data_IF_913243720012
#
_entry.id   IF_913243720012
#
_cell.length_a   1.000
_cell.length_b   1.000
_cell.length_c   1.000
_cell.angle_alpha   90.00
_cell.angle_beta   90.00
_cell.angle_gamma   90.00
#
_symmetry.space_group_name_H-M   'P 1'
#
loop_
_entity.id
_entity.type
_entity.pdbx_description
1 polymer ?
#
# COMPACT_ATOMS: atom_id res chain seq x y z
N UNK A 1 -25.02 23.95 -9.77
CA UNK A 1 -25.88 23.12 -8.27
C UNK A 1 -26.87 22.06 -8.21
N UNK A 2 -27.86 22.23 -9.32
CA UNK A 2 -28.68 21.33 -9.36
C UNK A 2 -27.70 19.59 -9.81
N UNK A 3 -27.07 19.73 -10.08
CA UNK A 3 -26.13 18.05 -10.90
C UNK A 3 -25.78 17.61 -9.43
N UNK A 4 -25.12 18.46 -8.49
CA UNK A 4 -24.43 18.32 -7.23
C UNK A 4 -25.46 17.85 -6.31
N UNK A 5 -26.87 18.14 -6.55
CA UNK A 5 -27.94 17.58 -5.51
C UNK A 5 -28.13 16.29 -5.96
N UNK A 6 -28.47 16.10 -7.26
CA UNK A 6 -28.65 15.00 -7.95
C UNK A 6 -27.51 13.50 -7.44
N UNK A 7 -26.38 14.34 -6.98
CA UNK A 7 -24.76 13.37 -6.62
C UNK A 7 -25.08 13.08 -5.52
N UNK A 8 -26.11 13.39 -4.08
CA UNK A 8 -25.91 13.75 -2.99
C UNK A 8 -25.07 14.37 -2.45
N UNK A 9 -24.34 15.45 -3.00
CA UNK A 9 -23.67 16.33 -2.38
C UNK A 9 -24.23 17.82 -1.71
N UNK A 10 -25.09 18.01 -1.98
CA UNK A 10 -26.27 18.90 -1.23
C UNK A 10 -27.84 18.49 -1.55
N UNK A 11 -28.38 19.19 -0.51
CA UNK A 11 -30.11 18.89 -0.31
C UNK A 11 -30.67 20.05 -1.38
N UNK A 12 -31.84 19.53 -2.55
CA UNK A 12 -32.44 20.46 -2.92
C UNK A 12 -33.57 20.64 -2.27
N UNK A 13 -33.49 22.21 -1.77
CA UNK A 13 -34.97 22.84 -0.68
C UNK A 13 -36.34 22.92 -1.46
N UNK A 14 -35.76 23.60 -2.73
CA UNK A 14 -36.61 23.69 -3.73
C UNK A 14 -36.02 24.02 -5.28
N UNK A 15 -36.60 24.80 -6.24
CA UNK A 15 -36.53 24.61 -7.16
C UNK A 15 -34.96 25.73 -7.58
N UNK A 16 -34.43 26.37 -6.53
CA UNK A 16 -33.76 27.16 -6.57
C UNK A 16 -32.82 27.31 -5.58
N UNK A 17 -33.38 26.85 -4.60
CA UNK A 17 -32.19 27.08 -2.93
C UNK A 17 -31.80 25.74 -2.56
N UNK A 18 -30.74 25.35 -2.48
CA UNK A 18 -29.58 24.12 -1.95
C UNK A 18 -29.15 24.29 -0.30
N UNK A 19 -29.13 23.47 0.48
CA UNK A 19 -28.31 23.50 1.56
C UNK A 19 -27.38 22.48 1.49
N UNK A 20 -26.67 22.86 2.62
CA UNK A 20 -25.37 21.77 2.52
C UNK A 20 -25.85 20.88 3.91
N UNK A 21 -25.36 19.56 3.13
CA UNK A 21 -25.88 18.25 3.90
C UNK A 21 -24.60 17.60 4.74
N UNK A 22 -24.62 16.53 5.16
CA UNK A 22 -23.67 15.88 6.22
C UNK A 22 -22.36 15.32 5.57
N UNK A 23 -23.00 15.08 3.55
CA UNK A 23 -21.74 14.87 3.32
C UNK A 23 -20.85 15.99 3.08
N UNK A 24 -21.69 17.08 2.49
CA UNK A 24 -20.18 17.81 2.43
C UNK A 24 -19.56 19.02 3.41
N UNK A 25 -20.76 18.50 4.13
CA UNK A 25 -20.05 19.22 5.99
C UNK A 25 -19.13 18.18 6.40
N UNK A 26 -19.24 16.90 6.18
CA UNK A 26 -17.90 16.41 6.27
C UNK A 26 -16.73 16.38 5.79
N UNK A 27 -17.18 17.03 4.33
CA UNK A 27 -15.54 17.23 2.87
C UNK A 27 -15.22 18.31 3.58
N UNK A 28 -16.32 19.40 3.67
CA UNK A 28 -15.32 20.82 4.08
C UNK A 28 -14.57 20.76 5.86
N UNK A 29 -15.10 20.24 6.44
CA UNK A 29 -14.57 19.71 8.11
C UNK A 29 -13.17 18.63 8.03
N UNK A 30 -13.23 17.99 7.14
CA UNK A 30 -12.11 16.65 7.25
C UNK A 30 -11.35 17.34 5.65
N UNK A 31 -10.09 17.58 5.26
CA UNK A 31 -9.30 17.61 4.37
C UNK A 31 -9.01 16.62 3.65
N UNK A 32 -8.76 15.38 4.08
CA UNK A 32 -8.34 14.37 3.33
C UNK A 32 -9.78 13.73 2.74
N UNK A 33 -10.89 14.07 3.38
CA UNK A 33 -12.32 13.29 2.53
C UNK A 33 -11.90 14.44 1.48
N UNK A 34 -12.04 15.74 1.01
CA UNK A 34 -11.79 16.07 -0.27
C UNK A 34 -10.44 15.81 -0.92
N UNK A 35 -9.35 15.78 -0.52
CA UNK A 35 -8.69 14.87 -0.97
C UNK A 35 -8.49 13.87 -1.52
N UNK A 36 -9.44 12.63 -1.31
CA UNK A 36 -10.13 11.40 -1.69
C UNK A 36 -10.29 11.57 -3.02
N UNK A 37 -11.92 12.73 -2.91
CA UNK A 37 -12.40 12.77 -3.87
C UNK A 37 -12.00 13.58 -4.76
N UNK A 38 -10.74 14.28 -4.80
CA UNK A 38 -10.05 15.03 -6.02
C UNK A 38 -9.31 13.86 -6.54
N UNK A 39 -8.64 12.64 -5.53
CA UNK A 39 -8.37 11.55 -6.13
C UNK A 39 -8.73 10.80 -6.89
N UNK A 40 -9.97 10.21 -6.29
CA UNK A 40 -10.65 9.26 -7.32
C UNK A 40 -11.60 10.20 -8.29
N UNK A 41 -11.93 11.07 -8.58
CA UNK A 41 -12.24 12.06 -9.42
C UNK A 41 -11.42 12.12 -10.46
N UNK A 42 -10.05 12.16 -10.50
CA UNK A 42 -8.95 12.83 -11.48
C UNK A 42 -8.35 11.77 -11.98
N UNK A 43 -7.40 10.48 -11.29
CA UNK A 43 -6.70 9.05 -11.60
C UNK A 43 -7.49 7.93 -11.81
N UNK A 44 -8.35 7.67 -10.79
CA UNK A 44 -9.44 6.50 -11.23
C UNK A 44 -9.99 6.77 -12.36
N UNK A 45 -11.13 8.17 -12.22
CA UNK A 45 -11.93 8.11 -13.44
C UNK A 45 -11.16 8.30 -13.95
N UNK A 46 -10.09 9.09 -14.64
CA UNK A 46 -9.52 8.77 -16.19
C UNK A 46 -8.93 7.86 -16.52
N UNK A 47 -8.43 7.00 -15.62
CA UNK A 47 -7.77 5.32 -16.25
C UNK A 47 -9.31 4.40 -16.37
N UNK A 48 -10.51 5.19 -15.86
CA UNK A 48 -11.74 4.13 -15.76
C UNK A 48 -12.11 4.39 -17.38
N UNK A 49 -12.05 5.75 -17.38
CA UNK A 49 -12.56 6.29 -18.74
C UNK A 49 -12.19 5.47 -20.08
N UNK A 50 -10.76 5.36 -20.08
CA UNK A 50 -9.42 4.58 -20.77
C UNK A 50 -10.30 3.18 -21.20
N UNK A 51 -10.36 2.36 -20.12
CA UNK A 51 -9.78 1.06 -19.27
C UNK A 51 -10.54 0.01 -20.57
N UNK A 52 -12.01 0.28 -21.23
CA UNK A 52 -12.48 -0.94 -22.36
C UNK A 52 -12.18 -0.55 -23.37
N UNK A 53 -11.59 0.95 -24.09
CA UNK A 53 -10.82 1.13 -25.35
C UNK A 53 -9.72 0.77 -25.42
N UNK A 54 -8.77 0.54 -24.19
CA UNK A 54 -7.74 -0.21 -24.45
C UNK A 54 -7.36 -1.81 -24.38
N UNK A 55 -8.43 -2.31 -23.70
CA UNK A 55 -9.14 -3.74 -23.89
C UNK A 55 -9.21 -4.24 -25.16
N UNK A 56 -10.18 -3.98 -26.02
CA UNK A 56 -10.49 -3.91 -27.67
C UNK A 56 -9.15 -4.01 -28.27
N UNK A 57 -8.30 -2.60 -27.48
CA UNK A 57 -7.07 -2.45 -28.66
C UNK A 57 -6.51 -3.46 -28.34
N UNK A 58 -6.20 -3.89 -27.21
CA UNK A 58 -5.42 -5.10 -27.03
C UNK A 58 -5.85 -6.51 -27.23
N UNK A 59 -7.14 -6.59 -27.58
CA UNK A 59 -7.74 -7.77 -27.67
C UNK A 59 -8.01 -8.73 -26.38
N UNK A 60 -8.45 -8.00 -25.44
CA UNK A 60 -8.47 -8.57 -23.90
C UNK A 60 -7.23 -8.98 -23.08
N UNK A 61 -6.14 -8.51 -23.67
CA UNK A 61 -4.82 -8.94 -22.88
C UNK A 61 -4.98 -8.31 -21.79
N UNK A 62 -4.87 -9.41 -20.81
CA UNK A 62 -4.88 -8.76 -19.54
C UNK A 62 -3.64 -10.00 -18.63
N UNK A 63 -3.14 -9.79 -17.72
CA UNK A 63 -2.73 -8.54 -16.89
C UNK A 63 -1.83 -7.66 -17.72
N UNK A 64 -2.09 -6.01 -17.68
CA UNK A 64 -1.33 -5.03 -17.99
C UNK A 64 0.15 -5.15 -17.47
N UNK A 65 0.73 -4.63 -18.16
CA UNK A 65 2.46 -4.20 -17.64
C UNK A 65 2.29 -2.95 -16.66
N UNK A 66 3.31 -2.80 -16.20
CA UNK A 66 3.76 -1.56 -15.59
C UNK A 66 3.76 -0.50 -16.82
N UNK A 67 3.06 0.66 -16.54
CA UNK A 67 3.26 2.27 -17.32
C UNK A 67 2.91 1.76 -18.77
N UNK A 68 1.82 0.66 -18.78
CA UNK A 68 0.76 0.32 -20.18
C UNK A 68 -0.07 0.12 -19.49
N UNK A 69 -0.80 0.56 -18.80
CA UNK A 69 -2.45 0.48 -17.93
C UNK A 69 -3.17 1.92 -18.89
N UNK A 70 -3.94 1.50 -18.70
CA UNK A 70 -5.50 2.57 -18.73
C UNK A 70 -5.27 4.08 -18.63
N UNK A 71 -4.25 4.46 -17.64
CA UNK A 71 -3.58 5.59 -17.18
C UNK A 71 -2.93 6.09 -18.25
N UNK A 72 -1.53 5.31 -19.19
CA UNK A 72 -0.97 5.66 -19.83
C UNK A 72 -1.51 5.89 -21.27
N UNK A 73 -2.39 4.93 -21.52
CA UNK A 73 -2.90 4.64 -22.54
C UNK A 73 -3.90 6.05 -23.11
N UNK A 74 -4.75 6.03 -22.12
CA UNK A 74 -5.42 7.95 -21.88
C UNK A 74 -4.67 8.91 -22.14
N UNK A 75 -3.29 9.35 -21.93
CA UNK A 75 -2.37 10.10 -22.13
C UNK A 75 -2.10 9.91 -23.62
N UNK A 76 -1.67 8.93 -23.97
CA UNK A 76 -1.36 8.77 -25.58
C UNK A 76 -2.54 8.98 -26.13
N UNK A 77 -3.92 8.77 -26.22
CA UNK A 77 -4.94 8.78 -26.82
C UNK A 77 -5.05 10.54 -26.85
N UNK A 78 -4.49 11.39 -25.97
CA UNK A 78 -4.89 12.97 -25.77
C UNK A 78 -3.48 13.52 -26.22
N UNK A 79 -2.58 12.91 -27.39
CA UNK A 79 -1.11 13.08 -27.01
C UNK A 79 -0.23 14.05 -26.15
N UNK A 80 -0.33 13.76 -24.81
CA UNK A 80 0.43 14.04 -23.79
C UNK A 80 1.70 13.00 -24.04
N UNK A 81 2.22 13.15 -24.71
CA UNK A 81 3.26 12.24 -24.83
C UNK A 81 4.63 12.24 -23.62
N UNK A 82 4.57 13.29 -22.64
CA UNK A 82 5.51 13.50 -21.27
C UNK A 82 4.34 12.42 -19.95
N UNK A 83 3.64 11.83 -20.37
CA UNK A 83 3.55 10.87 -19.54
C UNK A 83 2.83 9.28 -19.93
N UNK A 84 3.46 9.27 -21.00
CA UNK A 84 2.65 7.84 -21.86
C UNK A 84 3.81 6.64 -21.02
N UNK A 85 4.98 6.86 -20.68
CA UNK A 85 5.89 6.00 -20.64
C UNK A 85 6.24 6.21 -18.59
N UNK A 86 5.66 6.99 -18.30
CA UNK A 86 5.49 7.60 -16.75
C UNK A 86 4.47 6.17 -15.66
N UNK A 87 5.34 6.15 -14.78
CA UNK A 87 4.49 5.70 -13.63
C UNK A 87 3.33 6.59 -13.12
N UNK A 88 2.20 5.94 -12.68
CA UNK A 88 1.19 6.78 -12.30
C UNK A 88 1.59 7.73 -11.10
N UNK A 89 2.21 7.38 -10.31
CA UNK A 89 2.95 8.09 -9.61
C UNK A 89 4.07 9.45 -9.58
N UNK A 90 4.73 9.20 -11.05
CA UNK A 90 5.38 9.57 -11.15
C UNK A 90 4.85 10.76 -11.87
N UNK A 91 3.71 10.43 -12.50
CA UNK A 91 2.43 11.58 -12.94
C UNK A 91 2.14 12.53 -12.09
N UNK A 92 1.81 11.73 -11.21
CA UNK A 92 0.96 12.78 -9.60
C UNK A 92 2.26 13.56 -9.23
N UNK A 93 3.31 13.27 -9.27
CA UNK A 93 4.39 13.74 -8.78
C UNK A 93 4.81 15.04 -9.95
N UNK A 94 4.31 14.56 -10.90
CA UNK A 94 4.98 15.78 -11.79
C UNK A 94 3.67 17.00 -11.83
N UNK A 95 2.33 16.22 -12.00
CA UNK A 95 1.01 17.16 -11.62
C UNK A 95 0.71 18.38 -9.99
N UNK A 96 1.98 18.14 -9.46
CA UNK A 96 2.07 18.69 -7.76
C UNK A 96 0.98 17.69 -7.42
N UNK A 97 0.51 16.77 -7.56
CA UNK A 97 -0.74 16.00 -6.54
C UNK A 97 -0.56 15.15 -5.20
N UNK A 98 0.63 14.68 -4.95
CA UNK A 98 1.66 14.03 -4.10
C UNK A 98 0.95 14.83 -2.55
N UNK A 99 1.02 16.00 -2.27
CA UNK A 99 0.63 16.24 -0.88
C UNK A 99 -1.13 16.23 -0.45
N UNK A 100 -1.75 16.28 -1.47
CA UNK A 100 -3.24 15.77 -1.27
C UNK A 100 -3.22 14.30 -1.58
N UNK A 101 -2.73 13.66 -2.61
CA UNK A 101 -2.99 11.89 -2.60
C UNK A 101 -2.36 11.31 -0.93
N UNK A 102 -0.97 11.88 -0.28
CA UNK A 102 -0.60 11.93 1.16
C UNK A 102 -1.17 11.97 1.97
N UNK A 103 -2.19 13.17 1.85
CA UNK A 103 -3.00 13.57 3.01
C UNK A 103 -4.37 12.30 3.19
N UNK A 104 -5.15 12.34 1.94
CA UNK A 104 -5.70 11.15 1.54
C UNK A 104 -5.22 9.93 2.15
N UNK A 105 -3.95 9.29 1.81
CA UNK A 105 -3.31 7.81 2.48
C UNK A 105 -4.04 8.16 4.20
N UNK A 106 -3.42 9.15 4.36
CA UNK A 106 -3.18 9.44 5.81
C UNK A 106 -4.41 9.26 6.79
N UNK A 107 -5.57 10.52 6.26
CA UNK A 107 -6.68 10.04 6.77
C UNK A 107 -7.82 8.54 6.02
N UNK A 108 -7.20 8.09 5.11
CA UNK A 108 -8.10 7.01 4.73
C UNK A 108 -7.60 5.54 6.13
N UNK A 109 -5.86 5.70 6.26
CA UNK A 109 -5.42 4.43 7.30
C UNK A 109 -5.59 4.94 8.78
N UNK A 110 -5.89 5.57 9.10
CA UNK A 110 -6.16 6.46 10.61
C UNK A 110 -7.52 5.41 11.25
N UNK A 111 -8.03 5.24 10.13
CA UNK A 111 -9.65 4.66 10.83
C UNK A 111 -9.89 3.04 11.07
N UNK A 112 -8.47 2.19 10.63
CA UNK A 112 -8.11 0.86 11.04
C UNK A 112 -7.29 0.72 12.20
N UNK A 113 -7.28 1.53 13.19
CA UNK A 113 -6.35 1.41 14.76
C UNK A 113 -5.07 1.30 14.48
N UNK A 114 -4.04 1.36 15.38
CA UNK A 114 -2.60 1.70 15.22
C UNK A 114 -1.88 -0.05 14.78
N UNK A 115 -1.20 -0.23 13.69
CA UNK A 115 -0.49 -1.26 13.33
C UNK A 115 -0.16 -2.25 14.39
N UNK A 116 -0.16 -2.07 15.29
CA UNK A 116 0.44 -2.59 16.43
C UNK A 116 -1.33 -3.57 16.98
N UNK A 117 -2.25 -2.79 17.31
CA UNK A 117 -3.17 -2.69 17.71
C UNK A 117 -3.77 -4.04 16.94
N UNK A 118 -3.39 -3.66 15.57
CA UNK A 118 -4.36 -4.49 14.26
C UNK A 118 -3.70 -6.04 14.35
N UNK A 119 -2.70 -5.59 14.45
CA UNK A 119 -1.84 -7.55 14.36
C UNK A 119 -2.09 -8.46 16.11
N UNK A 120 -1.88 -7.49 16.76
CA UNK A 120 -2.64 -8.10 18.07
C UNK A 120 -3.77 -8.34 18.00
N UNK A 121 -4.66 -7.86 17.31
CA UNK A 121 -6.37 -8.83 17.33
C UNK A 121 -6.42 -9.78 16.41
N UNK A 122 -5.33 -9.92 15.46
CA UNK A 122 -5.05 -11.43 15.10
C UNK A 122 -4.69 -12.32 15.47
N UNK A 123 -3.74 -12.40 16.84
CA UNK A 123 -3.03 -13.29 17.47
C UNK A 123 -1.80 -13.42 17.06
N UNK A 124 -1.44 -12.03 16.76
CA UNK A 124 0.26 -11.76 16.07
C UNK A 124 0.99 -11.28 17.16
N UNK A 125 2.25 -11.81 17.82
CA UNK A 125 3.18 -11.43 18.79
C UNK A 125 3.72 -10.71 18.24
N UNK A 126 3.72 -9.33 17.94
CA UNK A 126 4.79 -8.23 17.63
C UNK A 126 5.61 -8.29 18.36
N UNK A 127 5.56 -8.20 19.92
CA UNK A 127 6.78 -7.86 21.05
C UNK A 127 7.59 -9.26 21.04
N UNK A 128 7.00 -10.47 20.77
CA UNK A 128 8.40 -11.27 20.93
C UNK A 128 9.10 -11.37 19.82
N UNK A 129 8.41 -11.02 18.67
CA UNK A 129 9.41 -10.41 17.29
C UNK A 129 10.59 -9.53 17.94
N UNK A 130 9.70 -8.37 18.11
CA UNK A 130 10.65 -7.56 18.24
C UNK A 130 12.25 -7.24 19.38
N UNK A 131 11.95 -8.15 20.40
CA UNK A 131 12.38 -8.48 21.18
C UNK A 131 13.67 -9.77 21.24
N UNK A 132 13.08 -10.43 19.83
CA UNK A 132 14.27 -11.57 19.50
C UNK A 132 15.80 -11.43 19.17
N UNK A 133 16.17 -10.39 18.93
CA UNK A 133 17.39 -9.89 18.33
C UNK A 133 17.76 -8.68 18.54
N UNK A 134 17.82 -8.53 20.23
CA UNK A 134 17.92 -6.55 20.62
C UNK A 134 18.71 -6.02 19.79
N UNK A 135 19.84 -6.17 19.58
CA UNK A 135 20.85 -5.57 19.13
C UNK A 135 20.81 -4.89 17.54
N UNK A 136 20.12 -5.71 16.65
CA UNK A 136 19.24 -5.64 15.36
C UNK A 136 18.36 -4.34 15.16
N UNK A 137 18.37 -4.20 14.21
CA UNK A 137 17.27 -3.29 13.01
C UNK A 137 15.98 -3.81 13.09
N UNK A 138 15.31 -3.38 14.82
CA UNK A 138 14.06 -3.91 14.63
C UNK A 138 13.04 -3.87 13.45
N UNK A 139 12.61 -2.69 12.81
CA UNK A 139 11.90 -2.94 11.69
C UNK A 139 12.62 -2.09 10.83
N UNK A 140 12.31 -2.49 9.27
CA UNK A 140 12.53 -1.91 8.00
C UNK A 140 10.97 -1.22 7.41
N UNK A 141 10.66 0.12 7.35
CA UNK A 141 9.24 -0.24 6.29
C UNK A 141 9.45 0.97 5.24
N UNK A 142 9.24 -0.36 4.09
CA UNK A 142 9.56 -0.05 2.61
C UNK A 142 8.50 0.50 2.24
N UNK A 143 8.92 1.96 1.94
CA UNK A 143 7.22 2.06 1.05
C UNK A 143 6.57 3.03 1.78
N UNK A 144 6.97 3.28 3.29
CA UNK A 144 6.37 3.58 4.66
C UNK A 144 5.78 5.36 4.49
N UNK A 145 5.72 5.60 3.59
CA UNK A 145 5.61 7.47 3.63
C UNK A 145 6.29 7.98 4.38
N UNK A 146 5.23 8.55 4.97
CA UNK A 146 6.16 9.53 6.32
C UNK A 146 6.27 8.91 7.17
N UNK A 147 6.38 7.40 7.59
CA UNK A 147 6.65 6.44 8.80
C UNK A 147 5.95 6.58 9.86
N UNK A 148 4.22 6.94 9.46
CA UNK A 148 3.41 6.89 10.54
C UNK A 148 3.43 5.36 11.22
N UNK A 149 3.72 4.47 10.25
CA UNK A 149 3.43 3.05 11.40
C UNK A 149 4.39 2.84 12.05
N UNK A 150 6.02 3.19 11.78
CA UNK A 150 6.85 3.22 12.47
C UNK A 150 6.76 3.76 13.53
N UNK A 151 6.02 5.00 14.13
CA UNK A 151 5.68 6.35 14.60
C UNK A 151 4.70 5.35 16.12
N UNK A 152 3.60 4.56 15.01
CA UNK A 152 3.23 3.90 15.79
C UNK A 152 3.58 2.61 16.76
N UNK A 153 4.54 1.84 16.40
CA UNK A 153 5.31 0.89 16.90
C UNK A 153 6.02 1.47 18.15
N UNK A 154 7.22 2.42 17.59
CA UNK A 154 7.71 3.39 18.49
C UNK A 154 6.84 3.87 19.57
N UNK A 155 5.56 4.17 19.80
CA UNK A 155 4.74 4.90 20.92
C UNK A 155 4.18 3.43 21.54
N UNK A 156 4.15 2.07 21.12
CA UNK A 156 3.43 0.93 21.91
C UNK A 156 4.73 0.40 22.45
N UNK A 157 6.28 0.10 21.68
CA UNK A 157 7.28 -0.50 22.04
C UNK A 157 8.21 0.79 22.67
N UNK A 158 8.24 1.69 23.69
CA UNK A 158 9.36 2.65 23.65
C UNK A 158 10.45 2.55 23.81
N UNK A 159 11.21 1.35 24.29
CA UNK A 159 12.11 0.86 24.03
C UNK A 159 13.08 0.74 23.01
N UNK A 160 12.68 0.64 21.81
CA UNK A 160 13.20 0.70 20.73
C UNK A 160 13.43 2.81 20.25
N UNK A 161 14.47 2.24 19.96
CA UNK A 161 15.35 3.61 19.57
C UNK A 161 15.02 4.09 18.14
N UNK A 162 15.13 5.48 17.72
CA UNK A 162 15.96 6.02 16.59
C UNK A 162 16.13 5.11 15.44
N UNK A 163 17.61 4.35 15.62
CA UNK A 163 18.46 3.88 15.06
C UNK A 163 17.88 2.30 15.25
N UNK A 164 16.80 1.93 15.83
CA UNK A 164 15.66 0.62 15.42
C UNK A 164 15.05 0.66 14.08
N UNK A 165 14.67 2.19 13.96
CA UNK A 165 13.47 1.97 12.91
C UNK A 165 14.02 2.74 11.89
N UNK A 166 14.05 1.73 10.57
CA UNK A 166 14.20 2.16 9.53
C UNK A 166 12.71 2.68 8.29
N UNK A 167 12.68 3.73 8.08
CA UNK A 167 12.22 3.99 7.25
C UNK A 167 12.57 4.40 5.64
N UNK A 168 12.04 3.26 5.10
CA UNK A 168 12.60 3.46 3.14
C UNK A 168 11.66 4.00 2.40
N UNK A 169 11.82 5.06 1.97
CA UNK A 169 10.85 5.74 0.56
C UNK A 169 11.73 6.16 -0.32
N UNK A 170 10.89 6.04 -1.52
CA UNK A 170 11.02 6.88 -2.93
C UNK A 170 11.24 8.71 -2.23
N UNK A 171 12.02 9.74 -2.69
CA UNK A 171 12.17 10.60 -2.19
C UNK A 171 11.47 11.28 -1.26
N UNK A 172 11.91 10.48 0.12
CA UNK A 172 11.22 11.00 1.52
C UNK A 172 11.54 12.08 1.84
N UNK A 173 10.56 12.65 2.76
CA UNK A 173 10.42 14.23 3.27
C UNK A 173 11.06 13.72 4.54
N UNK A 174 12.03 14.89 5.16
CA UNK A 174 12.45 14.65 6.15
C UNK A 174 11.56 14.73 7.94
N UNK A 175 10.03 15.03 7.65
CA UNK A 175 9.41 15.56 8.89
C UNK A 175 9.99 15.04 10.11
N UNK A 176 10.23 13.49 10.11
CA UNK A 176 9.98 12.41 11.27
C UNK A 176 11.90 12.18 11.38
N UNK A 177 13.07 12.79 10.93
CA UNK A 177 14.12 12.44 10.77
C UNK A 177 14.10 12.50 12.32
N UNK A 178 14.34 12.88 13.48
CA UNK A 178 14.41 13.21 14.57
C UNK A 178 13.89 11.59 15.03
N UNK A 179 13.10 11.12 14.98
CA UNK A 179 11.92 10.09 15.42
C UNK A 179 12.70 8.56 14.65
N UNK A 180 12.90 8.58 13.31
CA UNK A 180 13.26 7.54 12.48
C UNK A 180 14.48 7.79 12.02
N UNK A 181 15.59 6.61 11.60
CA UNK A 181 16.17 6.55 10.63
C UNK A 181 15.79 6.38 8.69
N UNK A 182 15.84 7.64 8.31
CA UNK A 182 15.35 7.63 6.76
C UNK A 182 16.01 7.28 5.93
N UNK A 183 16.14 6.47 5.08
CA UNK A 183 16.76 6.43 3.69
C UNK A 183 15.97 6.42 2.64
N UNK A 184 16.55 6.63 1.25
CA UNK A 184 16.03 6.66 0.30
C UNK A 184 16.67 5.97 -0.47
N UNK A 185 15.31 4.92 -0.98
CA UNK A 185 15.70 3.83 -1.82
C UNK A 185 14.46 3.64 -2.94
N UNK A 186 14.86 3.81 -4.15
CA UNK A 186 13.69 3.27 -5.07
C UNK A 186 13.86 1.74 -5.16
N UNK A 187 12.67 0.56 -4.58
CA UNK A 187 12.55 -0.28 -4.68
C UNK A 187 12.20 -1.27 -6.34
N UNK A 188 12.21 0.05 -6.98
CA UNK A 188 11.87 -0.06 -8.73
C UNK A 188 13.20 -0.72 -9.00
N UNK A 189 13.84 0.47 -9.10
CA UNK A 189 15.74 0.13 -9.75
C UNK A 189 16.39 -1.35 -9.61
N UNK A 190 17.36 -1.27 -9.78
CA UNK A 190 18.41 -2.71 -10.50
C UNK A 190 19.15 -2.92 -8.94
N UNK A 191 18.65 -1.76 -8.04
CA UNK A 191 19.77 -1.99 -6.41
C UNK A 191 19.02 -2.67 -5.31
N UNK A 192 19.64 -3.04 -4.84
CA UNK A 192 19.29 -4.52 -3.73
C UNK A 192 18.86 -3.60 -2.31
N UNK A 193 17.99 -4.82 -1.49
CA UNK A 193 17.79 -4.15 -0.25
C UNK A 193 19.06 -3.78 0.28
N UNK A 194 19.48 -2.62 1.28
CA UNK A 194 21.07 -2.21 1.14
C UNK A 194 20.44 -2.69 3.37
N UNK A 195 19.50 -3.10 4.08
CA UNK A 195 19.36 -3.24 5.28
C UNK A 195 19.57 -4.40 5.51
N UNK A 196 20.27 -5.07 5.92
CA UNK A 196 20.62 -6.27 5.95
C UNK A 196 20.16 -7.43 7.18
N UNK A 197 19.34 -8.28 7.50
CA UNK A 197 19.20 -9.12 8.61
C UNK A 197 18.03 -8.07 9.57
N UNK A 198 17.42 -7.60 9.44
CA UNK A 198 16.48 -6.85 10.10
C UNK A 198 15.23 -7.42 10.81
N UNK A 199 14.88 -7.78 12.12
CA UNK A 199 14.13 -8.69 12.39
C UNK A 199 12.54 -8.32 11.73
N UNK A 200 12.29 -7.44 11.30
CA UNK A 200 11.15 -7.43 10.12
C UNK A 200 11.39 -6.16 9.02
N UNK A 201 10.96 -6.83 7.87
CA UNK A 201 10.77 -5.79 6.97
C UNK A 201 9.28 -6.13 6.27
N UNK A 202 8.67 -4.41 6.83
CA UNK A 202 7.04 -4.41 6.85
C UNK A 202 6.47 -3.53 5.50
N UNK A 203 5.70 -4.22 4.92
CA UNK A 203 5.03 -3.28 3.60
C UNK A 203 3.87 -3.14 3.76
N UNK A 204 3.03 -1.88 3.87
CA UNK A 204 2.04 -1.48 4.19
C UNK A 204 1.44 -1.00 2.58
N UNK A 205 0.22 -2.01 2.28
CA UNK A 205 0.34 -1.21 0.89
C UNK A 205 0.68 -0.65 -0.24
N UNK A 206 1.74 -1.55 -0.42
CA UNK A 206 2.75 -1.72 -1.61
C UNK A 206 2.45 -2.49 -2.20
N UNK A 207 2.20 -4.07 -2.11
CA UNK A 207 2.16 -5.24 -3.16
C UNK A 207 0.19 -4.94 -4.10
N UNK A 208 -0.32 -4.21 -3.56
CA UNK A 208 -1.43 -4.70 -4.63
C UNK A 208 -0.68 -3.41 -5.17
N UNK A 209 0.06 -2.25 -5.38
CA UNK A 209 0.20 -1.39 -6.43
C UNK A 209 1.04 -2.01 -7.76
N UNK A 210 1.32 -3.49 -7.08
CA UNK A 210 2.75 -3.68 -8.43
C UNK A 210 1.97 -5.12 -8.97
N UNK A 211 2.78 -5.38 -10.00
CA UNK A 211 2.06 -6.21 -11.00
C UNK A 211 3.11 -7.95 -10.58
N UNK A 212 2.40 -8.68 -10.64
CA UNK A 212 3.25 -9.76 -10.00
C UNK A 212 4.43 -9.63 -10.36
N UNK A 213 5.10 -9.63 -11.72
CA UNK A 213 6.74 -9.45 -11.88
C UNK A 213 7.24 -8.39 -10.89
N UNK A 214 6.53 -7.29 -10.86
CA UNK A 214 7.76 -6.37 -9.94
C UNK A 214 7.25 -6.62 -8.42
N UNK A 215 6.05 -7.24 -7.95
CA UNK A 215 6.34 -7.79 -6.80
C UNK A 215 6.91 -9.04 -6.63
N UNK A 216 7.16 -9.50 -7.47
CA UNK A 216 8.08 -11.01 -7.02
C UNK A 216 9.51 -10.36 -6.89
N UNK A 217 9.90 -9.62 -8.21
CA UNK A 217 11.11 -8.88 -8.03
C UNK A 217 11.52 -7.88 -6.72
N UNK A 218 10.74 -7.03 -5.94
CA UNK A 218 10.74 -6.63 -4.91
C UNK A 218 10.80 -7.43 -3.39
N UNK A 219 10.20 -9.17 -3.57
CA UNK A 219 9.87 -9.91 -2.45
C UNK A 219 11.22 -10.37 -2.64
N UNK A 220 11.98 -10.81 -3.94
CA UNK A 220 13.23 -11.28 -3.93
C UNK A 220 14.17 -10.25 -3.36
N UNK A 221 14.82 -9.17 -3.70
CA UNK A 221 15.43 -8.39 -3.35
C UNK A 221 15.32 -8.03 -1.53
N UNK A 222 14.26 -8.10 -0.96
CA UNK A 222 13.99 -8.58 0.10
C UNK A 222 14.31 -9.50 1.06
N UNK A 223 14.09 -11.09 0.45
CA UNK A 223 14.07 -12.08 1.10
C UNK A 223 16.05 -12.19 1.23
N UNK A 224 16.61 -11.57 0.04
CA UNK A 224 18.20 -11.63 -0.51
C UNK A 224 18.48 -11.22 0.61
N UNK A 225 17.85 -9.76 1.60
CA UNK A 225 18.42 -9.34 2.80
C UNK A 225 18.19 -9.89 4.23
N UNK A 226 16.95 -10.90 4.04
CA UNK A 226 16.57 -11.34 5.33
C UNK A 226 17.82 -12.48 5.73
N UNK A 227 18.00 -12.26 7.14
CA UNK A 227 18.31 -13.56 7.95
C UNK A 227 17.72 -14.44 7.94
N UNK A 228 18.08 -16.02 8.48
CA UNK A 228 17.33 -16.81 8.68
C UNK A 228 16.03 -16.61 9.96
N UNK A 229 16.35 -15.71 10.98
CA UNK A 229 15.40 -14.75 12.10
C UNK A 229 14.28 -14.05 11.34
N UNK A 230 14.78 -13.50 10.26
CA UNK A 230 13.96 -12.37 9.87
C UNK A 230 12.45 -12.61 9.12
N UNK A 231 11.43 -11.87 9.20
CA UNK A 231 10.44 -11.82 8.96
C UNK A 231 9.89 -10.62 7.79
N UNK A 232 9.01 -11.18 6.98
CA UNK A 232 8.67 -10.15 5.92
C UNK A 232 7.16 -10.16 6.37
N UNK A 233 6.31 -8.78 6.99
CA UNK A 233 5.40 -8.55 7.29
C UNK A 233 4.61 -7.67 6.01
N UNK A 234 3.66 -8.33 5.88
CA UNK A 234 2.56 -7.46 4.19
C UNK A 234 1.37 -7.46 5.12
N UNK A 235 1.06 -5.73 5.01
CA UNK A 235 -0.06 -5.89 5.21
C UNK A 235 -1.08 -5.03 4.40
N UNK A 236 -1.71 -6.06 3.80
CA UNK A 236 -2.61 -6.20 2.85
C UNK A 236 -4.28 -5.96 2.84
N UNK A 237 -5.19 -5.88 1.98
CA UNK A 237 -6.74 -6.26 2.17
C UNK A 237 -6.88 -7.41 1.66
N UNK A 238 -7.49 -8.16 2.23
CA UNK A 238 -8.29 -10.20 1.47
C UNK A 238 -8.48 -9.63 0.27
N UNK A 239 -8.47 -10.50 -0.42
CA UNK A 239 -9.12 -10.48 -1.93
C UNK A 239 -10.72 -11.21 -1.19
N UNK A 240 -11.72 -10.31 -1.48
CA UNK A 240 -12.86 -10.78 -0.85
C UNK A 240 -13.92 -9.92 -1.97
N UNK A 241 -14.96 -10.00 -1.98
CA UNK A 241 -16.06 -9.25 -2.60
C UNK A 241 -16.15 -7.52 -2.52
N UNK A 242 -16.16 -7.41 -1.32
CA UNK A 242 -16.07 -5.86 -0.51
C UNK A 242 -14.84 -5.05 -1.09
N UNK A 243 -13.62 -5.76 -1.33
CA UNK A 243 -12.13 -5.31 -2.24
C UNK A 243 -12.52 -5.14 -3.37
N UNK A 244 -13.17 -5.44 -4.26
CA UNK A 244 -13.64 -5.58 -5.60
C UNK A 244 -13.43 -4.49 -6.65
N UNK A 245 -13.86 -3.59 -6.12
CA UNK A 245 -13.74 -1.97 -6.54
C UNK A 245 -12.19 -1.51 -6.68
N UNK A 246 -11.76 -1.81 -5.25
CA UNK A 246 -10.32 -1.66 -4.88
C UNK A 246 -9.58 -2.11 -5.75
N UNK A 247 -9.68 -3.42 -6.21
CA UNK A 247 -8.98 -4.53 -7.01
C UNK A 247 -8.94 -3.93 -8.42
N UNK A 248 -9.52 -3.40 -8.85
CA UNK A 248 -10.44 -2.92 -10.66
C UNK A 248 -9.24 -1.74 -10.33
N UNK A 249 -9.28 -0.72 -9.37
CA UNK A 249 -8.69 0.41 -9.53
C UNK A 249 -7.17 -0.15 -9.28
N UNK A 250 -7.00 -0.74 -8.93
CA UNK A 250 -5.30 -1.50 -8.82
C UNK A 250 -4.62 -1.73 -10.23
N UNK A 251 -5.79 -2.63 -10.35
CA UNK A 251 -5.41 -2.97 -12.45
C UNK A 251 -5.43 -1.51 -13.29
N UNK A 252 -5.97 -0.98 -13.30
CA UNK A 252 -6.37 0.26 -14.04
C UNK A 252 -4.96 1.33 -14.09
N UNK A 253 -4.86 1.91 -12.80
CA UNK A 253 -3.75 2.70 -12.43
C UNK A 253 -2.30 2.29 -12.20
N UNK A 254 -1.88 1.28 -12.21
CA UNK A 254 -0.77 0.41 -11.65
C UNK A 254 -0.25 -1.12 -12.23
N UNK A 255 -1.13 -1.23 -12.68
CA UNK A 255 -1.10 -3.01 -13.25
C UNK A 255 -1.27 -3.77 -12.10
N UNK A 256 -1.45 -3.40 -10.87
CA UNK A 256 -1.29 -4.23 -9.48
C UNK A 256 -2.36 -5.17 -9.48
N UNK A 257 -2.36 -5.49 -8.53
CA UNK A 257 -4.09 -6.69 -7.47
C UNK A 257 -4.09 -6.57 -6.46
N UNK A 258 -4.86 -7.27 -5.79
CA UNK A 258 -5.37 -7.72 -4.59
C UNK A 258 -5.07 -8.90 -4.79
N UNK A 259 -4.27 -9.98 -4.22
CA UNK A 259 -3.84 -11.27 -3.70
C UNK A 259 -4.17 -12.25 -3.07
N UNK A 260 -4.92 -13.34 -3.16
CA UNK A 260 -5.67 -14.26 -2.26
C UNK A 260 -4.25 -15.06 -1.04
N UNK A 261 -4.81 -15.98 -0.39
CA UNK A 261 -3.48 -16.54 0.65
C UNK A 261 -2.94 -17.33 -0.88
N UNK A 262 -3.76 -17.97 -1.26
CA UNK A 262 -3.02 -18.96 -2.33
C UNK A 262 -2.03 -18.27 -3.54
N UNK A 263 -2.39 -17.41 -3.54
CA UNK A 263 -1.24 -16.13 -4.67
C UNK A 263 -0.05 -15.63 -4.10
N UNK A 264 -0.54 -15.40 -2.51
CA UNK A 264 0.67 -15.26 -1.56
C UNK A 264 1.55 -16.17 -1.11
N UNK A 265 1.47 -17.26 -1.25
CA UNK A 265 2.19 -18.81 -1.05
C UNK A 265 2.82 -19.28 -1.93
N UNK A 266 2.19 -18.92 -3.57
CA UNK A 266 2.99 -19.59 -4.60
C UNK A 266 3.94 -18.27 -4.74
N UNK A 267 3.62 -16.76 -4.90
CA UNK A 267 4.83 -15.58 -4.66
C UNK A 267 5.90 -15.53 -3.81
N UNK A 268 5.59 -16.65 -2.46
CA UNK A 268 6.56 -16.75 -1.58
C UNK A 268 7.70 -17.83 -1.74
N UNK A 269 7.41 -18.97 -2.27
CA UNK A 269 7.66 -20.66 -3.04
C UNK A 269 8.57 -19.70 -4.41
N UNK A 270 8.41 -18.84 -5.06
CA UNK A 270 9.43 -18.09 -6.32
C UNK A 270 10.38 -17.59 -5.51
N UNK A 271 9.96 -16.78 -4.47
CA UNK A 271 10.68 -15.76 -3.81
C UNK A 271 12.04 -16.92 -2.84
N UNK A 272 11.74 -18.16 -2.26
CA UNK A 272 12.57 -18.68 -1.05
C UNK A 272 12.25 -18.42 -0.63
N UNK A 273 10.68 -18.25 -0.29
CA UNK A 273 9.84 -17.59 0.91
C UNK A 273 8.55 -19.09 1.25
N UNK A 274 8.58 -18.93 2.55
CA UNK A 274 7.37 -19.57 2.89
C UNK A 274 6.09 -18.29 4.16
N UNK A 275 4.91 -18.84 3.42
CA UNK A 275 3.85 -17.96 4.52
C UNK A 275 3.90 -18.83 5.60
N UNK A 276 4.19 -18.22 7.27
CA UNK A 276 4.34 -18.84 8.29
C UNK A 276 3.16 -18.31 9.03
N UNK A 277 2.30 -16.72 8.62
CA UNK A 277 1.07 -16.51 9.36
C UNK A 277 0.32 -15.98 8.05
N UNK A 278 -1.12 -15.66 8.24
CA UNK A 278 -2.21 -14.78 7.71
C UNK A 278 -3.02 -15.09 8.44
N UNK A 279 -4.16 -13.51 8.30
CA UNK A 279 -5.03 -13.09 9.00
C UNK A 279 -5.93 -12.05 7.83
N UNK A 280 -6.72 -12.73 7.97
CA UNK A 280 -7.70 -11.93 6.74
C UNK A 280 -9.10 -11.56 7.53
N UNK A 281 -9.19 -10.54 7.81
CA UNK A 281 -10.49 -9.61 8.02
C UNK A 281 -11.43 -9.60 7.06
N UNK A 282 -12.81 -9.61 6.99
CA UNK A 282 -13.72 -9.34 6.32
C UNK A 282 -13.80 -7.78 5.80
N UNK A 283 -13.91 -6.88 6.67
CA UNK A 283 -13.05 -5.79 6.41
C UNK A 283 -11.78 -5.00 7.21
N UNK A 284 -11.16 -4.11 6.59
CA UNK A 284 -9.67 -3.68 7.37
C UNK A 284 -8.78 -4.37 6.28
N UNK A 285 -7.33 -4.58 6.81
CA UNK A 285 -6.21 -4.57 6.30
C UNK A 285 -6.12 -6.08 7.13
N UNK A 286 -5.20 -7.19 6.22
CA UNK A 286 -5.14 -8.50 7.17
C UNK A 286 -3.60 -8.36 6.67
N UNK A 287 -3.06 -9.36 7.89
CA UNK A 287 -1.18 -9.46 7.68
C UNK A 287 -1.36 -11.12 6.98
N UNK A 288 0.59 -10.79 6.00
CA UNK A 288 0.79 -12.03 5.91
C UNK A 288 2.53 -12.15 6.30
N UNK A 289 2.36 -12.83 7.16
CA UNK A 289 4.08 -12.95 7.75
C UNK A 289 4.88 -13.84 6.20
N UNK A 290 5.60 -13.89 6.04
CA UNK A 290 6.78 -14.80 4.91
C UNK A 290 8.10 -15.16 6.14
N UNK A 291 8.75 -16.35 5.93
CA UNK A 291 10.16 -16.14 6.61
C UNK A 291 10.66 -17.45 5.37
N UNK A 292 11.95 -17.08 5.50
CA UNK A 292 12.87 -18.06 4.57
C UNK A 292 12.48 -19.68 4.94
N UNK A 293 12.47 -20.17 3.79
CA UNK A 293 12.15 -21.95 3.72
C UNK A 293 13.25 -22.00 4.47
N UNK A 294 12.82 -23.66 5.57
CA UNK A 294 13.18 -24.21 6.57
C UNK A 294 14.05 -23.09 7.98
N UNK A 295 12.86 -22.57 8.02
CA UNK A 295 13.50 -22.03 9.30
C UNK A 295 12.85 -21.28 10.26
N UNK A 296 11.36 -22.08 9.72
CA UNK A 296 10.37 -22.24 11.00
C UNK A 296 10.64 -23.19 12.22
N UNK A 297 10.81 -22.39 13.05
CA UNK A 297 10.73 -23.18 14.30
C UNK A 297 9.74 -24.29 14.64
N UNK A 298 10.48 -25.34 15.00
CA UNK A 298 9.59 -26.48 15.16
C UNK A 298 8.67 -26.75 16.15
N UNK A 299 7.77 -26.13 16.22
CA UNK A 299 6.50 -25.61 17.27
C UNK A 299 5.61 -25.75 16.51
N UNK A 300 5.07 -27.46 15.48
CA UNK A 300 3.68 -27.00 15.31
C UNK A 300 3.32 -28.68 15.43
N UNK A 301 3.74 -29.12 17.23
CA UNK A 301 3.00 -30.34 16.85
C UNK A 301 2.29 -29.79 17.85
N UNK A 302 0.90 -29.41 18.08
CA UNK A 302 -0.06 -29.37 19.22
C UNK A 302 -1.62 -28.82 18.29
N UNK A 303 -2.22 -30.32 18.26
CA UNK A 303 -3.47 -30.79 18.17
C UNK A 303 -4.32 -31.48 17.11
N UNK A 304 -4.65 -32.63 16.87
CA UNK A 304 -5.75 -33.07 16.36
C UNK A 304 -6.88 -32.59 16.84
#
# INVERSE_FOLDING_TARGET
MFAMAGLGLVDLVDDTTYRVNPVTAHMVAVPSSLDGMLHFTTEPLWSAAFLMRQLRDTKFEYPFQENKTPTQYGYKMIDEQRFVDEHTYSIMHMQGRMPSFSSFMEGKFGRFGTMPERVKSFGYDLGSVLESEANNIAIVDIGGGRGEMLLEVKQAYPHLKKEHLVLQEYRPDQKNANELTIQNWDFKDESPESVKGALVYSLTHIYHNLSDLEALRLMKKISDAMAPYSRMLIHEFAKNATYGKMHATMIQLYAGRIRSSREWKQMAALAGLEVTFEAYPVAGEGLVEMRKLGTSDGTSDVAA
#
